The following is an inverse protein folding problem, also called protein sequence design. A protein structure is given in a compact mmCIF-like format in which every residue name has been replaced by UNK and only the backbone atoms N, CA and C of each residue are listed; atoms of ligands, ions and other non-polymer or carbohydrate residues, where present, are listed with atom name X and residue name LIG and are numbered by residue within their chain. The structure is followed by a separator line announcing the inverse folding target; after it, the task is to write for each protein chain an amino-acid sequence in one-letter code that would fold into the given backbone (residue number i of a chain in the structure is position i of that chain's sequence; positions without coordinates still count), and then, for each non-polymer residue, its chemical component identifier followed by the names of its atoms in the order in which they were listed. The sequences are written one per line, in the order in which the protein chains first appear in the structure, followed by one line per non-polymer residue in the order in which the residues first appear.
data_IF_587652336167
#
_entry.id   IF_587652336167
#
_cell.length_a   1.000
_cell.length_b   1.000
_cell.length_c   1.000
_cell.angle_alpha   90.00
_cell.angle_beta   90.00
_cell.angle_gamma   90.00
#
_symmetry.space_group_name_H-M   'P 1'
#
loop_
_entity.id
_entity.type
_entity.pdbx_description
1 polymer ?
#
# COMPACT_ATOMS: atom_id res chain seq x y z
N UNK A 1 18.36 -7.46 -25.16
CA UNK A 1 19.80 -7.57 -24.11
C UNK A 1 18.75 -7.69 -22.82
N UNK A 2 19.28 -9.00 -21.78
CA UNK A 2 18.47 -8.97 -20.38
C UNK A 2 18.18 -7.76 -19.75
N UNK A 3 19.26 -6.67 -19.34
CA UNK A 3 19.06 -5.62 -18.82
C UNK A 3 17.52 -5.10 -19.27
N UNK A 4 17.37 -4.69 -20.41
CA UNK A 4 15.87 -4.14 -20.46
C UNK A 4 14.69 -4.47 -20.13
N UNK A 5 14.55 -5.80 -19.92
CA UNK A 5 13.54 -6.91 -18.97
C UNK A 5 13.29 -6.81 -18.02
N UNK A 6 14.24 -6.32 -16.96
CA UNK A 6 14.55 -5.89 -16.17
C UNK A 6 14.10 -4.32 -15.34
N UNK A 7 14.51 -4.04 -16.63
CA UNK A 7 14.07 -1.74 -15.81
C UNK A 7 12.73 -1.77 -16.06
N UNK A 8 11.59 -2.10 -16.63
CA UNK A 8 10.56 -1.56 -16.80
C UNK A 8 10.57 -2.37 -15.05
N UNK A 9 10.21 -3.80 -15.08
CA UNK A 9 9.53 -3.69 -13.51
C UNK A 9 10.57 -3.71 -12.61
N UNK A 10 11.17 -2.93 -12.29
CA UNK A 10 12.77 -2.30 -11.23
C UNK A 10 12.24 -0.70 -11.59
N UNK A 11 11.50 0.15 -12.36
CA UNK A 11 10.60 1.04 -12.16
C UNK A 11 9.59 1.52 -11.93
N UNK A 12 8.77 0.32 -12.05
CA UNK A 12 7.66 -0.35 -11.54
C UNK A 12 7.33 0.12 -10.16
N UNK A 13 8.14 -0.95 -9.82
CA UNK A 13 8.44 -1.31 -8.45
C UNK A 13 9.19 -0.35 -7.29
N UNK A 14 9.82 0.57 -8.24
CA UNK A 14 10.76 1.97 -7.26
C UNK A 14 9.25 2.99 -7.07
N UNK A 15 8.61 3.42 -8.26
CA UNK A 15 7.56 4.05 -8.29
C UNK A 15 6.23 3.95 -7.35
N UNK A 16 5.49 2.17 -7.64
CA UNK A 16 4.87 2.11 -6.33
C UNK A 16 5.25 2.21 -4.82
N UNK A 17 6.63 1.62 -4.89
CA UNK A 17 6.97 1.90 -3.40
C UNK A 17 7.05 3.41 -2.75
N UNK A 18 7.67 4.41 -3.52
CA UNK A 18 7.25 5.68 -3.46
C UNK A 18 6.17 5.91 -2.52
N UNK A 19 4.79 5.96 -3.87
CA UNK A 19 3.38 5.98 -3.27
C UNK A 19 3.02 5.24 -2.39
N UNK A 20 3.64 3.66 -2.31
CA UNK A 20 2.81 3.19 -1.03
C UNK A 20 3.85 4.09 0.24
N UNK A 21 4.55 4.57 0.30
CA UNK A 21 5.38 5.05 1.63
C UNK A 21 4.71 5.90 1.76
N UNK A 22 4.63 6.69 1.04
CA UNK A 22 3.51 7.93 1.77
C UNK A 22 2.27 7.87 2.21
N UNK A 23 1.66 6.74 1.26
CA UNK A 23 0.60 6.68 1.87
C UNK A 23 0.42 5.97 3.29
N UNK A 24 1.50 5.38 3.98
CA UNK A 24 1.92 4.74 5.03
C UNK A 24 1.90 5.79 5.72
N UNK A 25 2.79 7.04 5.50
CA UNK A 25 2.71 8.00 6.53
C UNK A 25 1.52 8.67 7.08
N UNK A 26 0.98 8.70 5.93
CA UNK A 26 -0.36 9.37 5.93
C UNK A 26 -1.65 8.72 7.09
N UNK A 27 -1.52 7.24 6.59
CA UNK A 27 -2.14 6.18 7.86
C UNK A 27 -1.68 6.37 9.21
N UNK A 28 -0.26 6.36 9.20
CA UNK A 28 0.28 6.22 10.40
C UNK A 28 -0.21 7.55 11.27
N UNK A 29 0.32 8.53 10.44
CA UNK A 29 -0.68 9.74 11.56
C UNK A 29 -1.97 9.71 11.90
N UNK A 30 -2.92 8.91 11.54
CA UNK A 30 -4.27 8.61 11.84
C UNK A 30 -4.86 7.57 12.02
N UNK A 31 -3.70 6.58 12.86
CA UNK A 31 -4.08 5.55 13.12
C UNK A 31 -4.52 4.45 12.50
N UNK A 32 -4.93 4.36 11.18
CA UNK A 32 -5.73 3.17 10.39
C UNK A 32 -4.95 2.57 9.99
N UNK A 33 -4.26 1.89 10.48
CA UNK A 33 -3.81 0.76 10.27
C UNK A 33 -4.45 -0.42 10.02
N UNK A 34 -5.44 -1.00 10.28
CA UNK A 34 -6.59 -1.86 10.47
C UNK A 34 -7.77 -1.64 8.97
N UNK A 35 -7.66 -0.33 8.59
CA UNK A 35 -8.25 0.41 7.90
C UNK A 35 -8.03 -0.10 6.62
N UNK A 36 -6.14 0.11 6.11
CA UNK A 36 -5.47 -0.11 5.22
C UNK A 36 -5.35 -1.89 4.93
N UNK A 37 -5.21 -2.58 6.14
CA UNK A 37 -4.99 -4.35 6.07
C UNK A 37 -6.85 -4.21 5.23
N UNK A 38 -7.40 -4.50 5.98
CA UNK A 38 -9.05 -4.07 5.43
C UNK A 38 -9.29 -4.05 3.63
N UNK A 39 -8.94 -2.90 3.52
CA UNK A 39 -8.83 -2.44 1.86
C UNK A 39 -7.41 -3.04 1.40
N UNK A 40 -6.23 -3.78 2.12
CA UNK A 40 -5.48 -4.29 0.69
C UNK A 40 -6.06 -6.05 0.57
N UNK A 41 -6.56 -6.43 1.70
CA UNK A 41 -7.33 -7.82 1.58
C UNK A 41 -8.62 -7.83 0.23
N UNK A 42 -9.75 -6.61 0.46
CA UNK A 42 -10.11 -6.81 -0.26
C UNK A 42 -10.41 -6.33 -1.90
N UNK A 43 -9.05 -5.49 -2.21
CA UNK A 43 -8.31 -5.52 -3.32
C UNK A 43 -8.30 -6.62 -3.88
N UNK A 44 -7.68 -7.61 -3.40
CA UNK A 44 -7.10 -8.70 -3.76
C UNK A 44 -8.08 -10.09 -3.61
N UNK A 45 -9.71 -9.75 -2.80
CA UNK A 45 -10.82 -10.24 -3.42
C UNK A 45 -11.35 -10.00 -4.60
N UNK A 46 -10.79 -8.99 -5.13
CA UNK A 46 -11.35 -8.26 -6.18
C UNK A 46 -10.14 -8.36 -7.36
N UNK A 47 -9.68 -8.21 -7.18
CA UNK A 47 -8.73 -9.43 -7.79
C UNK A 47 -8.61 -10.58 -8.87
N UNK A 48 -9.16 -11.58 -7.52
CA UNK A 48 -9.22 -12.70 -7.75
C UNK A 48 -10.54 -13.25 -8.32
N UNK A 49 -11.55 -12.24 -7.76
CA UNK A 49 -12.85 -12.18 -8.35
C UNK A 49 -13.25 -11.63 -10.00
N UNK A 50 -12.27 -11.11 -10.38
CA UNK A 50 -11.97 -10.18 -11.69
C UNK A 50 -11.48 -11.31 -12.45
N UNK A 51 -10.47 -12.30 -12.34
CA UNK A 51 -10.31 -13.33 -12.61
C UNK A 51 -10.95 -14.60 -13.24
N UNK A 52 -12.06 -14.93 -12.23
CA UNK A 52 -13.21 -16.19 -12.29
C UNK A 52 -14.01 -15.36 -13.53
N UNK A 53 -14.72 -13.71 -13.19
CA UNK A 53 -15.46 -13.31 -14.05
C UNK A 53 -14.85 -13.12 -15.52
N UNK A 54 -14.08 -13.45 -15.76
CA UNK A 54 -12.90 -12.47 -16.74
C UNK A 54 -12.84 -11.31 -16.79
N UNK A 55 -12.68 -10.66 -15.79
CA UNK A 55 -13.09 -9.06 -16.10
C UNK A 55 -11.60 -8.61 -15.89
N UNK A 56 -11.72 -6.97 -15.97
CA UNK A 56 -10.14 -6.32 -16.07
C UNK A 56 -9.95 -6.22 -14.47
N UNK A 57 -9.00 -6.45 -14.23
CA UNK A 57 -8.53 -6.87 -12.60
C UNK A 57 -8.42 -5.16 -12.05
N UNK A 58 -8.27 -4.09 -12.64
CA UNK A 58 -7.80 -2.94 -12.31
C UNK A 58 -9.07 -2.49 -11.28
N UNK A 59 -10.43 -2.23 -12.10
CA UNK A 59 -11.83 -1.91 -12.07
C UNK A 59 -12.11 -2.27 -11.13
N UNK A 60 -12.13 -3.63 -11.31
CA UNK A 60 -12.82 -4.73 -10.19
C UNK A 60 -12.58 -4.50 -8.75
N UNK A 61 -10.87 -4.82 -8.43
CA UNK A 61 -10.05 -4.27 -7.34
C UNK A 61 -10.52 -3.07 -6.95
N UNK A 62 -10.49 -1.74 -7.76
CA UNK A 62 -10.97 -1.00 -7.23
C UNK A 62 -12.07 -0.30 -6.69
N UNK A 63 -13.43 -0.68 -7.58
CA UNK A 63 -14.51 -0.78 -7.04
C UNK A 63 -14.71 -1.67 -5.48
N UNK A 64 -14.17 -2.45 -5.56
CA UNK A 64 -14.44 -3.31 -4.08
C UNK A 64 -13.74 -2.43 -3.16
N UNK A 65 -12.25 -2.18 -3.35
CA UNK A 65 -11.58 -1.66 -2.35
C UNK A 65 -12.06 -0.15 -2.25
N UNK A 66 -12.56 0.28 -3.04
CA UNK A 66 -13.45 2.03 -2.64
C UNK A 66 -14.54 1.52 -2.17
N UNK A 67 -15.73 0.69 -2.15
CA UNK A 67 -16.65 0.38 -1.74
C UNK A 67 -16.53 -0.06 -0.25
N UNK A 68 -15.59 -0.82 0.27
CA UNK A 68 -15.02 -1.15 1.22
C UNK A 68 -14.74 0.24 1.92
N UNK A 69 -13.85 0.93 1.33
CA UNK A 69 -13.13 2.08 2.04
C UNK A 69 -14.71 3.12 2.39
N UNK A 70 -15.64 2.98 1.57
CA UNK A 70 -16.45 3.87 2.20
C UNK A 70 -17.82 3.36 3.23
N UNK A 71 -17.58 1.94 3.39
CA UNK A 71 -18.02 1.60 3.88
C UNK A 71 -17.42 1.63 5.49
N UNK A 72 -16.28 1.52 5.82
CA UNK A 72 -15.47 1.56 7.05
C UNK A 72 -15.48 3.09 7.67
N UNK A 73 -15.70 3.88 6.36
CA UNK A 73 -15.84 5.37 7.10
C UNK A 73 -16.69 5.90 7.73
N UNK A 74 -18.24 5.30 7.45
CA UNK A 74 -18.68 5.46 8.04
C UNK A 74 -19.21 4.61 9.18
N UNK A 75 -18.10 4.18 9.71
CA UNK A 75 -18.22 3.51 10.56
C UNK A 75 -17.16 4.16 11.97
N UNK A 76 -18.04 4.83 12.82
CA UNK A 76 -17.44 4.90 14.46
C UNK A 76 -16.31 4.32 15.17
N UNK A 77 -16.41 3.01 14.76
CA UNK A 77 -15.62 1.62 14.82
C UNK A 77 -14.29 1.35 13.97
N UNK A 78 -13.19 2.24 14.46
CA UNK A 78 -12.15 2.18 13.92
C UNK A 78 -11.32 0.91 14.16
N UNK A 79 -11.38 0.02 14.97
CA UNK A 79 -10.63 -1.53 14.90
C UNK A 79 -10.99 -2.84 15.10
N UNK A 80 -12.52 -2.78 15.54
CA UNK A 80 -13.19 -4.15 15.35
C UNK A 80 -13.68 -4.08 14.07
N UNK A 81 -14.48 -2.91 13.40
CA UNK A 81 -14.94 -3.59 11.82
C UNK A 81 -13.94 -3.78 10.69
N UNK A 82 -13.20 -2.81 10.92
CA UNK A 82 -12.09 -3.06 9.82
C UNK A 82 -11.49 -4.49 10.05
N UNK A 83 -10.84 -4.72 11.54
CA UNK A 83 -10.87 -6.21 11.55
C UNK A 83 -11.53 -7.28 10.75
N UNK A 84 -12.97 -7.09 11.13
CA UNK A 84 -13.92 -8.50 11.11
C UNK A 84 -14.09 -8.21 9.38
N UNK A 85 -13.63 -7.14 8.82
CA UNK A 85 -13.72 -6.57 7.15
C UNK A 85 -12.75 -7.41 6.62
N UNK A 86 -11.29 -7.54 7.50
CA UNK A 86 -10.06 -7.86 6.88
C UNK A 86 -10.15 -9.39 7.16
N UNK A 87 -10.83 -9.98 7.86
CA UNK A 87 -10.66 -11.51 7.76
C UNK A 87 -11.54 -12.00 7.27
N UNK A 88 -12.96 -11.47 7.20
CA UNK A 88 -14.16 -11.74 5.68
C UNK A 88 -13.68 -11.62 4.80
N UNK A 89 -12.94 -11.00 4.17
CA UNK A 89 -11.90 -10.59 2.81
C UNK A 89 -10.89 -11.34 2.66
N UNK A 90 -10.14 -12.27 3.97
CA UNK A 90 -9.08 -13.17 3.95
C UNK A 90 -10.26 -14.79 3.57
N UNK A 91 -10.94 -14.95 4.07
CA UNK A 91 -12.25 -16.22 4.11
C UNK A 91 -12.60 -16.07 2.76
N UNK A 92 -12.52 -14.91 1.77
CA UNK A 92 -13.75 -14.90 0.58
C UNK A 92 -12.60 -15.21 -0.60
N UNK A 93 -11.64 -14.68 -0.19
CA UNK A 93 -10.71 -15.07 -1.20
C UNK A 93 -9.96 -16.26 -1.15
N UNK A 94 -9.81 -17.31 0.31
CA UNK A 94 -9.70 -18.57 0.58
C UNK A 94 -10.82 -19.58 0.14
N UNK A 95 -12.39 -19.13 -0.03
CA UNK A 95 -12.96 -19.65 -0.33
C UNK A 95 -13.20 -19.95 -1.85
N UNK A 96 -12.98 -18.61 -2.56
CA UNK A 96 -12.45 -18.30 -4.16
C UNK A 96 -11.87 -19.32 -4.95
N UNK A 97 -10.39 -19.46 -4.23
CA UNK A 97 -9.33 -20.00 -4.52
C UNK A 97 -9.79 -21.45 -4.14
N UNK A 98 -10.69 -22.03 -3.29
CA UNK A 98 -11.24 -23.60 -3.16
C UNK A 98 -12.03 -23.97 -4.27
N UNK A 99 -12.80 -22.90 -4.54
CA UNK A 99 -13.66 -23.27 -5.34
C UNK A 99 -13.24 -23.70 -7.35
N UNK A 100 -12.52 -22.61 -7.49
CA UNK A 100 -12.19 -21.90 -8.85
C UNK A 100 -10.34 -22.05 -9.15
N UNK A 101 -10.46 -23.11 -10.27
CA UNK A 101 -8.86 -23.12 -10.59
C UNK A 101 -7.90 -21.93 -10.33
N UNK A 102 -8.96 -21.24 -11.51
CA UNK A 102 -8.17 -19.63 -11.87
C UNK A 102 -8.28 -18.96 -10.68
N UNK A 103 -9.13 -19.05 -9.47
CA UNK A 103 -9.29 -18.22 -8.33
C UNK A 103 -7.56 -18.52 -7.67
N UNK A 104 -7.41 -19.98 -7.33
CA UNK A 104 -6.02 -20.34 -7.15
C UNK A 104 -4.65 -19.50 -7.57
N UNK A 105 -4.96 -19.61 -8.64
CA UNK A 105 -3.71 -18.66 -9.51
C UNK A 105 -3.61 -17.56 -9.06
N UNK A 106 -4.86 -17.39 -9.28
CA UNK A 106 -4.71 -15.66 -9.11
C UNK A 106 -4.51 -15.06 -7.72
N UNK A 107 -4.62 -15.67 -6.40
CA UNK A 107 -4.74 -15.60 -5.32
C UNK A 107 -3.38 -15.99 -4.73
N UNK A 108 -2.37 -16.68 -5.46
CA UNK A 108 -0.88 -16.75 -5.19
C UNK A 108 -0.41 -15.73 -5.64
N UNK A 109 -0.66 -15.08 -7.18
CA UNK A 109 -0.39 -14.45 -7.59
C UNK A 109 -0.67 -12.74 -7.11
N UNK A 110 -1.35 -12.70 -6.25
CA UNK A 110 -1.67 -11.33 -5.30
C UNK A 110 -1.22 -11.53 -4.20
N UNK A 111 -0.61 -13.05 -3.72
CA UNK A 111 0.40 -12.84 -2.67
C UNK A 111 1.97 -13.29 -2.73
N UNK A 112 2.32 -13.91 -3.75
CA UNK A 112 3.98 -13.45 -3.82
C UNK A 112 3.79 -12.49 -4.76
N UNK A 113 3.17 -11.77 -5.59
CA UNK A 113 3.28 -10.46 -6.23
C UNK A 113 3.82 -11.21 -7.48
N UNK A 114 3.76 -10.18 -8.74
CA UNK A 114 4.23 -10.10 -9.88
C UNK A 114 5.16 -9.16 -10.43
N UNK A 115 6.30 -8.40 -9.63
CA UNK A 115 7.02 -7.49 -10.12
C UNK A 115 7.87 -8.22 -11.25
N UNK A 116 8.28 -9.05 -10.61
CA UNK A 116 9.56 -9.55 -12.12
C UNK A 116 8.79 -9.62 -13.52
N UNK A 117 7.03 -9.76 -13.62
CA UNK A 117 6.44 -9.73 -14.44
C UNK A 117 5.39 -8.50 -15.35
N UNK A 118 6.37 -7.28 -14.50
CA UNK A 118 5.30 -6.24 -14.70
C UNK A 118 5.62 -5.67 -16.01
N UNK A 119 4.95 -5.67 -16.67
CA UNK A 119 5.10 -4.74 -18.19
C UNK A 119 4.79 -3.41 -18.31
N UNK A 120 4.32 -3.03 -19.51
CA UNK A 120 4.56 -1.31 -19.46
C UNK A 120 3.02 -1.47 -19.15
N UNK A 121 2.11 -2.06 -19.19
CA UNK A 121 0.48 -1.61 -18.76
C UNK A 121 0.77 -0.95 -16.98
N UNK A 122 1.52 -2.19 -16.26
CA UNK A 122 1.95 -1.70 -14.76
C UNK A 122 2.33 -0.72 -14.69
N UNK A 123 3.72 -0.63 -15.17
CA UNK A 123 4.40 0.89 -15.60
C UNK A 123 4.03 2.13 -15.75
N UNK A 124 3.09 2.24 -16.57
CA UNK A 124 2.31 3.67 -16.80
C UNK A 124 1.22 3.54 -15.95
N UNK A 125 0.27 2.52 -15.51
CA UNK A 125 -0.03 2.68 -14.11
C UNK A 125 0.63 3.20 -13.15
N UNK A 126 1.62 2.76 -12.95
CA UNK A 126 2.24 3.11 -12.01
C UNK A 126 2.95 4.86 -12.11
N UNK A 127 3.38 4.98 -13.33
CA UNK A 127 3.47 6.83 -13.24
C UNK A 127 3.06 7.75 -13.72
N UNK A 128 1.54 6.99 -13.76
CA UNK A 128 0.11 7.64 -13.53
C UNK A 128 -0.46 8.29 -12.15
N UNK A 129 0.22 7.22 -11.75
CA UNK A 129 -0.18 7.20 -10.06
C UNK A 129 0.85 7.84 -9.46
N UNK A 130 1.75 7.86 -9.90
CA UNK A 130 2.93 8.48 -9.51
C UNK A 130 2.99 10.07 -9.32
N UNK A 131 2.27 10.52 -11.06
CA UNK A 131 2.42 12.03 -11.21
C UNK A 131 0.79 12.31 -10.34
N UNK A 132 -0.34 11.57 -10.14
CA UNK A 132 -0.79 12.01 -9.66
C UNK A 132 -0.56 12.49 -8.03
N UNK A 133 0.08 11.14 -6.92
CA UNK A 133 0.71 11.61 -5.72
C UNK A 133 1.54 13.01 -5.96
N UNK A 134 2.33 13.25 -6.94
CA UNK A 134 3.17 14.47 -6.76
C UNK A 134 2.09 15.55 -7.08
N UNK A 135 1.19 15.70 -7.61
CA UNK A 135 -0.03 16.47 -7.65
C UNK A 135 -1.00 16.60 -6.49
N UNK A 136 -0.99 15.62 -5.49
CA UNK A 136 -1.84 15.69 -4.85
C UNK A 136 -0.81 16.12 -3.10
N UNK A 137 -0.19 15.71 -2.81
CA UNK A 137 0.94 16.32 -1.96
C UNK A 137 0.51 17.11 -1.65
N UNK A 138 0.77 18.29 -1.71
CA UNK A 138 -0.09 19.52 -0.75
C UNK A 138 -1.24 19.52 -0.47
N UNK A 139 -2.11 18.86 -1.18
CA UNK A 139 -3.46 18.63 -0.57
C UNK A 139 -3.34 17.58 1.15
N UNK A 140 -2.84 16.99 0.41
CA UNK A 140 -2.55 15.28 1.16
C UNK A 140 -1.59 16.26 2.72
N UNK A 141 -0.67 16.67 2.71
CA UNK A 141 -0.22 17.49 3.62
C UNK A 141 -1.22 18.45 4.57
N UNK A 142 -1.99 19.31 3.98
CA UNK A 142 -2.88 19.98 4.64
C UNK A 142 -3.89 19.25 4.99
N UNK A 143 -4.60 18.16 4.85
CA UNK A 143 -5.47 16.91 5.16
C UNK A 143 -4.84 16.47 6.48
N UNK A 144 -3.62 16.48 6.14
CA UNK A 144 -2.79 15.14 7.79
C UNK A 144 -2.65 16.64 8.50
N UNK A 145 -2.17 17.35 8.38
CA UNK A 145 -1.77 18.78 9.52
C UNK A 145 -3.17 19.37 10.27
N UNK A 146 -4.43 18.95 9.31
CA UNK A 146 -5.46 19.74 10.22
C UNK A 146 -5.54 18.48 10.95
N UNK A 147 -5.74 17.26 10.52
CA UNK A 147 -6.11 15.81 11.50
C UNK A 147 -5.35 16.43 12.48
N UNK A 148 -4.02 16.39 12.64
CA UNK A 148 -2.93 15.93 14.06
C UNK A 148 -3.19 17.51 14.94
N UNK A 149 -3.49 18.80 14.26
CA UNK A 149 -3.76 20.32 14.97
C UNK A 149 -5.13 20.36 15.53
N UNK A 150 -5.68 20.04 14.64
CA UNK A 150 -7.00 20.68 15.94
C UNK A 150 -8.02 19.63 15.56
N UNK A 151 -8.37 18.26 16.20
CA UNK A 151 -8.94 17.44 16.28
C UNK A 151 -10.60 18.08 16.92
N UNK A 152 -10.53 19.19 17.62
CA UNK A 152 -11.76 19.58 18.49
C UNK A 152 -11.89 21.38 17.97
N UNK A 153 -10.82 21.73 16.54
CA UNK A 153 -11.53 23.40 16.47
C UNK A 153 -12.22 23.01 14.89
N UNK A 154 -13.51 23.38 15.43
CA UNK A 154 -14.40 24.45 14.64
C UNK A 154 -14.64 23.34 12.78
N UNK A 155 -15.77 23.07 13.05
CA UNK A 155 -16.55 22.82 11.56
C UNK A 155 -16.29 23.91 10.06
N UNK A 156 -15.65 25.17 10.46
CA UNK A 156 -15.15 26.04 9.47
C UNK A 156 -13.61 25.75 8.90
N UNK A 157 -12.97 24.97 9.19
CA UNK A 157 -11.54 23.90 8.90
C UNK A 157 -11.64 22.78 8.39
N UNK A 158 -12.58 22.32 8.12
CA UNK A 158 -12.96 21.18 7.83
C UNK A 158 -12.36 20.95 6.57
N UNK A 159 -11.45 19.71 5.87
CA UNK A 159 -10.98 19.67 4.46
C UNK A 159 -12.41 19.71 3.66
N UNK A 160 -12.68 20.21 2.71
CA UNK A 160 -13.49 20.33 1.54
C UNK A 160 -13.65 18.84 1.04
N UNK A 161 -15.28 18.08 1.28
CA UNK A 161 -15.92 17.45 1.27
C UNK A 161 -15.35 15.81 0.22
N UNK A 162 -14.49 17.61 -1.29
CA UNK A 162 -13.82 16.55 -2.73
C UNK A 162 -12.43 16.23 -2.15
N UNK A 163 -11.69 17.22 -1.26
CA UNK A 163 -10.14 16.64 -0.96
C UNK A 163 -10.41 15.33 -0.36
N UNK A 164 -11.18 15.22 0.95
CA UNK A 164 -11.40 13.97 1.65
C UNK A 164 -11.59 12.90 0.61
N UNK A 165 -12.53 12.85 -0.22
CA UNK A 165 -12.88 11.70 -1.75
C UNK A 165 -11.78 11.63 -2.36
N UNK A 166 -11.02 12.57 -2.68
CA UNK A 166 -9.53 12.56 -3.90
C UNK A 166 -8.71 11.75 -2.60
N UNK A 167 -8.40 11.79 -1.42
CA UNK A 167 -7.56 11.01 -0.76
C UNK A 167 -8.04 9.61 -0.61
N UNK A 168 -9.26 9.54 -0.49
CA UNK A 168 -9.51 7.89 -0.23
C UNK A 168 -9.37 6.97 -1.86
N UNK A 169 -9.64 7.66 -3.63
CA UNK A 169 -9.70 7.43 -4.00
C UNK A 169 -7.85 7.17 -4.79
N UNK A 170 -7.04 7.75 -3.89
CA UNK A 170 -5.95 8.05 -4.07
C UNK A 170 -5.08 6.61 -3.36
N UNK A 171 -5.53 6.60 -1.90
CA UNK A 171 -5.47 5.66 -1.40
C UNK A 171 -5.52 3.91 -1.72
N UNK A 172 -6.93 3.97 -1.95
CA UNK A 172 -7.35 2.88 -2.38
C UNK A 172 -6.46 2.31 -3.94
N UNK A 173 -6.66 3.49 -4.67
CA UNK A 173 -5.71 3.06 -6.03
C UNK A 173 -4.09 2.86 -5.81
N UNK A 174 -3.84 3.63 -4.51
CA UNK A 174 -2.03 3.16 -4.19
C UNK A 174 -1.96 1.74 -3.75
N UNK A 175 -3.24 1.13 -2.79
CA UNK A 175 -3.14 -0.24 -2.32
C UNK A 175 -3.21 -1.26 -3.24
N UNK A 176 -4.26 -1.27 -4.43
CA UNK A 176 -4.91 -1.77 -5.15
C UNK A 176 -3.22 -2.26 -6.14
N UNK A 177 -2.82 -0.97 -6.77
CA UNK A 177 -1.63 -1.22 -7.86
C UNK A 177 -0.50 -1.53 -6.82
N UNK A 178 -0.29 -1.01 -6.08
CA UNK A 178 0.54 -1.81 -4.58
C UNK A 178 0.66 -3.11 -4.34
N UNK A 179 -0.60 -3.62 -4.54
CA UNK A 179 -0.59 -4.98 -4.60
C UNK A 179 -0.88 -6.06 -5.87
N UNK A 180 -0.55 -5.34 -6.50
CA UNK A 180 -0.54 -6.02 -7.92
C UNK A 180 0.22 -6.22 -8.52
N UNK A 181 1.29 -5.10 -7.73
CA UNK A 181 2.85 -4.89 -8.81
C UNK A 181 3.53 -5.67 -7.75
N UNK A 182 3.95 -5.61 -6.00
CA UNK A 182 4.47 -6.10 -5.26
C UNK A 182 4.25 -7.27 -4.65
N UNK A 183 2.52 -7.33 -5.00
CA UNK A 183 2.01 -8.61 -3.97
C UNK A 183 1.28 -8.02 -2.66
N UNK A 184 0.65 -8.56 -2.22
CA UNK A 184 -0.59 -7.89 -1.23
C UNK A 184 0.24 -8.20 0.45
N UNK A 185 0.99 -9.05 0.85
CA UNK A 185 1.96 -8.89 1.99
C UNK A 185 2.97 -7.20 1.87
N UNK A 186 4.07 -7.65 0.39
CA UNK A 186 5.44 -6.99 0.51
C UNK A 186 4.17 -5.46 0.50
N UNK A 187 3.34 -5.28 -0.20
CA UNK A 187 2.66 -4.07 -0.62
C UNK A 187 2.10 -3.31 0.64
N UNK A 188 1.53 -4.33 1.64
CA UNK A 188 1.16 -3.78 3.34
C UNK A 188 2.44 -3.69 4.40
N UNK A 189 3.37 -4.28 3.49
CA UNK A 189 4.53 -4.13 4.92
C UNK A 189 5.52 -2.99 4.37
N UNK A 190 5.33 -3.08 3.08
CA UNK A 190 6.30 -1.26 2.56
C UNK A 190 4.98 0.24 2.68
N UNK A 191 4.13 0.04 3.05
CA UNK A 191 2.93 0.79 3.61
C UNK A 191 3.11 1.29 4.86
N UNK A 192 3.19 -0.06 5.87
CA UNK A 192 2.88 0.29 7.20
C UNK A 192 4.61 0.30 8.08
N UNK A 193 5.56 -0.23 7.97
CA UNK A 193 6.54 -0.87 8.07
C UNK A 193 7.74 0.69 8.34
N UNK A 194 7.90 1.31 6.88
CA UNK A 194 8.79 2.11 7.07
C UNK A 194 8.43 3.59 7.95
N UNK A 195 7.13 3.94 7.68
CA UNK A 195 6.57 4.96 8.59
C UNK A 195 6.26 4.69 10.04
N UNK A 196 6.14 3.16 10.35
CA UNK A 196 6.62 2.70 11.80
C UNK A 196 8.14 3.08 12.23
N UNK A 197 9.18 3.06 11.30
CA UNK A 197 10.39 2.47 11.57
C UNK A 197 10.73 4.13 11.50
N UNK A 198 9.94 4.95 10.86
CA UNK A 198 10.36 6.68 10.53
C UNK A 198 10.05 7.22 11.76
N UNK A 199 8.80 7.50 12.72
CA UNK A 199 8.46 7.42 13.56
C UNK A 199 9.35 8.07 14.68
N UNK A 200 10.27 6.82 14.91
CA UNK A 200 11.07 6.89 15.92
C UNK A 200 12.03 7.73 15.58
N UNK A 201 12.59 7.71 14.15
CA UNK A 201 13.55 8.62 13.77
C UNK A 201 13.29 10.32 13.87
N UNK A 202 12.20 10.55 13.29
CA UNK A 202 11.48 11.86 12.68
C UNK A 202 11.46 12.65 13.95
N UNK A 203 11.41 14.02 14.21
CA UNK A 203 11.03 15.44 15.46
C UNK A 203 10.35 16.06 14.35
N UNK A 204 9.61 16.15 12.93
CA UNK A 204 8.41 16.47 12.54
C UNK A 204 7.98 15.70 11.77
N UNK A 205 6.87 16.49 10.76
CA UNK A 205 5.92 15.84 9.91
C UNK A 205 7.08 15.63 8.74
N UNK A 206 7.58 16.73 7.89
CA UNK A 206 8.65 16.57 6.85
C UNK A 206 9.46 15.36 7.41
N UNK A 207 10.03 15.80 8.81
CA UNK A 207 11.39 14.36 8.34
C UNK A 207 10.58 13.33 8.53
N UNK A 208 8.98 12.83 9.46
CA UNK A 208 8.60 11.78 9.07
C UNK A 208 8.80 10.82 7.49
N UNK A 209 8.13 11.88 6.81
CA UNK A 209 8.04 11.84 5.58
C UNK A 209 9.11 11.41 4.74
N UNK A 210 10.12 12.20 4.62
CA UNK A 210 11.46 12.31 4.38
C UNK A 210 12.25 10.74 4.71
N UNK A 211 12.44 10.63 5.98
CA UNK A 211 12.94 9.02 6.93
C UNK A 211 11.66 7.57 6.15
N UNK A 212 10.73 7.78 5.89
CA UNK A 212 9.65 6.85 5.62
C UNK A 212 10.39 6.71 4.14
N UNK A 213 9.95 7.43 3.36
CA UNK A 213 10.55 7.71 1.76
C UNK A 213 12.15 7.08 1.82
N UNK A 214 12.77 7.16 2.36
CA UNK A 214 14.17 6.78 2.94
C UNK A 214 14.10 5.31 2.92
N UNK A 215 13.72 4.53 4.24
CA UNK A 215 13.47 3.46 4.72
C UNK A 215 13.19 2.39 3.68
N UNK A 216 11.71 3.27 3.16
CA UNK A 216 11.44 1.63 1.85
C UNK A 216 11.84 2.37 0.39
N UNK A 217 12.68 3.22 -0.10
CA UNK A 217 13.24 3.37 -1.25
C UNK A 217 14.56 2.05 -0.85
N UNK A 218 15.11 2.29 0.66
CA UNK A 218 16.31 1.37 1.15
C UNK A 218 16.33 0.13 1.39
N UNK A 219 14.48 -0.16 1.35
CA UNK A 219 14.14 -1.86 1.57
C UNK A 219 14.37 -1.89 -0.27
N UNK A 220 13.67 -1.57 -0.34
CA UNK A 220 13.44 -1.71 -1.93
C UNK A 220 14.40 -2.23 -2.59
N UNK A 221 15.61 -1.50 -2.56
CA UNK A 221 16.56 -1.87 -3.35
C UNK A 221 17.66 -3.00 -2.72
N UNK A 222 17.54 -3.08 -1.11
CA UNK A 222 18.46 -3.87 -0.97
C UNK A 222 17.58 -5.47 -1.04
N UNK A 223 16.23 -5.37 -0.84
CA UNK A 223 15.23 -6.52 -1.58
C UNK A 223 15.50 -6.95 -2.72
N UNK A 224 15.56 -6.10 -4.07
CA UNK A 224 15.77 -6.35 -5.12
C UNK A 224 17.21 -7.07 -5.52
N UNK A 225 18.53 -6.45 -4.49
CA UNK A 225 19.66 -6.69 -4.80
C UNK A 225 19.77 -8.51 -3.96
N UNK A 226 18.83 -8.49 -2.97
CA UNK A 226 19.25 -10.11 -2.84
C UNK A 226 18.42 -10.83 -3.59
N UNK A 227 17.36 -10.82 -4.23
CA UNK A 227 16.45 -11.45 -4.32
C UNK A 227 16.27 -12.19 -5.84
N UNK A 228 17.36 -10.99 -6.68
CA UNK A 228 17.61 -11.63 -7.65
C UNK A 228 18.83 -12.43 -7.92
N UNK A 229 20.23 -12.48 -7.00
CA UNK A 229 20.70 -13.95 -7.54
C UNK A 229 20.69 -14.79 -6.60
N UNK A 230 19.97 -14.51 -5.66
CA UNK A 230 19.43 -15.55 -4.67
C UNK A 230 18.13 -16.79 -5.35
N UNK A 231 17.59 -16.50 -6.32
CA UNK A 231 16.14 -16.87 -7.51
C UNK A 231 15.13 -16.79 -6.00
N UNK A 232 15.26 -15.65 -5.35
CA UNK A 232 14.34 -15.84 -4.48
C UNK A 232 12.99 -15.00 -4.74
N UNK A 233 11.61 -15.35 -4.70
CA UNK A 233 10.49 -14.31 -4.67
C UNK A 233 10.50 -13.19 -3.78
N UNK A 234 10.34 -11.77 -4.64
CA UNK A 234 10.48 -10.50 -4.07
C UNK A 234 9.82 -10.17 -2.71
N UNK A 235 8.70 -10.36 -2.75
CA UNK A 235 7.67 -9.87 -2.17
C UNK A 235 8.19 -10.78 -0.58
N UNK A 236 8.13 -11.93 -0.33
CA UNK A 236 8.85 -12.37 1.20
C UNK A 236 10.48 -11.61 1.31
N UNK A 237 11.13 -11.42 0.57
CA UNK A 237 12.54 -10.87 1.17
C UNK A 237 11.99 -9.06 1.44
N UNK A 238 10.99 -8.57 0.76
CA UNK A 238 11.27 -7.00 0.77
C UNK A 238 10.11 -6.77 2.21
N UNK A 239 9.35 -8.04 2.38
CA UNK A 239 8.81 -7.99 3.47
C UNK A 239 9.39 -8.25 4.93
N UNK A 240 10.87 -9.15 4.71
CA UNK A 240 11.64 -9.59 5.78
C UNK A 240 12.72 -8.01 5.92
N UNK A 241 12.73 -7.64 5.08
CA UNK A 241 14.05 -6.44 4.77
C UNK A 241 12.79 -4.94 5.60
N UNK A 242 11.54 -5.24 4.69
CA UNK A 242 11.24 -3.95 5.74
C UNK A 242 11.03 -3.89 7.47
N UNK A 243 10.57 -5.03 7.91
CA UNK A 243 11.03 -5.82 9.27
C UNK A 243 11.98 -5.35 9.74
N UNK A 244 13.18 -5.85 9.26
CA UNK A 244 14.53 -5.30 9.91
C UNK A 244 15.23 -4.03 9.97
N UNK A 245 14.86 -3.03 8.65
CA UNK A 245 14.75 -1.55 8.57
C UNK A 245 14.13 -0.88 9.67
N UNK A 246 12.99 -1.76 9.85
CA UNK A 246 12.05 -0.55 11.09
C UNK A 246 12.49 -1.35 12.49
N UNK A 247 12.89 -2.18 12.92
CA UNK A 247 13.42 -2.80 13.90
C UNK A 247 14.43 -2.28 14.07
N UNK A 248 15.55 -1.93 13.27
CA UNK A 248 16.67 -1.43 13.48
C UNK A 248 16.53 -0.06 13.52
N UNK A 249 15.63 0.78 12.93
CA UNK A 249 15.09 2.55 13.31
C UNK A 249 14.73 2.39 14.54
N UNK A 250 14.09 1.43 15.40
CA UNK A 250 13.65 1.44 16.72
C UNK A 250 14.68 1.40 18.10
N UNK A 251 15.88 0.23 17.50
CA UNK A 251 16.72 0.51 18.46
C UNK A 251 17.73 1.27 18.71
N UNK A 252 17.96 2.29 16.70
CA UNK A 252 18.57 2.86 16.83
C UNK A 252 18.08 3.82 17.61
N UNK A 253 17.07 4.06 17.88
CA UNK A 253 16.35 5.59 18.78
C UNK A 253 16.55 5.29 20.42
N UNK A 254 16.25 3.85 20.52
CA UNK A 254 16.62 3.67 22.00
C UNK A 254 18.43 3.66 22.63
N UNK A 255 19.24 4.29 21.54
CA UNK A 255 20.47 4.21 22.09
C UNK A 255 20.95 5.51 21.86
N UNK A 256 20.21 6.65 21.30
CA UNK A 256 20.05 8.15 21.21
C UNK A 256 19.44 8.73 22.89
#
# INVERSE_FOLDING_TARGET
MPGDLLLTPFIAGVLVTMVLALAGAGLFLRGSVWQALALGQWAAVGGVLASVLHWPVLPVALLLGGGIMVLLQRSRDRERLPLAVFLAGLAAVTLLAANFAQASLAAAAWAEGQLYFAGPNELWAAIGLSLLTLLMVPVLLRVWLHAQIAPDVSAASRPAVWQHLGEIVWLVAAIVLGSMVLGLPAALATLLLPAWGAAWLARNLTGLVLWTQGIALFGFLVAWTISLPLDQPFAPVLVLVNVMLALGARLAAMLR
#
